data_IF_929331141874
#
_entry.id   IF_929331141874
#
_cell.length_a   1.000
_cell.length_b   1.000
_cell.length_c   1.000
_cell.angle_alpha   90.00
_cell.angle_beta   90.00
_cell.angle_gamma   90.00
#
_symmetry.space_group_name_H-M   'P 1'
#
loop_
_entity.id
_entity.type
_entity.pdbx_description
1 polymer ?
#
# COMPACT_ATOMS: atom_id res chain seq x y z
N UNK A 1 -6.92 24.42 -17.14
CA UNK A 1 -7.48 24.40 -15.96
C UNK A 1 -7.88 23.42 -15.27
N UNK A 2 -6.94 22.28 -14.97
CA UNK A 2 -7.42 20.25 -14.53
C UNK A 2 -6.68 20.22 -13.09
N UNK A 3 -6.26 21.35 -12.92
CA UNK A 3 -5.24 21.11 -11.27
C UNK A 3 -6.16 21.73 -10.11
N UNK A 4 -7.48 21.88 -10.23
CA UNK A 4 -8.22 22.21 -9.02
C UNK A 4 -9.00 20.80 -8.35
N UNK A 5 -8.82 19.42 -8.78
CA UNK A 5 -9.42 18.63 -8.35
C UNK A 5 -8.66 17.99 -6.99
N UNK A 6 -9.59 19.36 -6.14
CA UNK A 6 -9.18 19.23 -4.12
C UNK A 6 -8.17 18.39 -3.94
N UNK A 7 -7.03 17.83 -3.60
CA UNK A 7 -5.98 17.32 -3.14
C UNK A 7 -6.67 17.12 -1.84
N UNK A 8 -8.10 15.79 -1.60
CA UNK A 8 -8.34 15.90 -0.33
C UNK A 8 -7.37 14.84 0.53
N UNK A 9 -6.61 14.33 -0.06
CA UNK A 9 -5.42 13.70 1.16
C UNK A 9 -4.42 14.27 1.61
N UNK A 10 -4.16 16.24 2.01
CA UNK A 10 -3.98 16.78 2.86
C UNK A 10 -4.98 16.91 4.11
N UNK A 11 -3.87 16.20 5.23
CA UNK A 11 -4.61 16.16 6.64
C UNK A 11 -3.93 16.83 7.07
N UNK A 12 -5.26 18.02 8.53
CA UNK A 12 -4.64 18.69 9.45
C UNK A 12 -4.28 17.53 10.40
N UNK A 13 -2.95 18.11 11.32
CA UNK A 13 -2.35 17.31 12.31
C UNK A 13 -3.93 17.34 13.08
N UNK A 14 -5.25 17.85 13.67
CA UNK A 14 -6.43 17.63 14.49
C UNK A 14 -6.49 16.48 13.47
N UNK A 15 -6.96 15.95 11.92
CA UNK A 15 -7.44 15.10 11.44
C UNK A 15 -6.78 14.15 11.64
N UNK A 16 -5.77 13.55 11.84
CA UNK A 16 -4.68 12.95 11.90
C UNK A 16 -4.77 12.50 13.27
N UNK A 17 -4.82 12.82 14.70
CA UNK A 17 -4.79 13.36 15.74
C UNK A 17 -6.16 11.93 16.29
N UNK A 18 -7.45 12.52 15.46
CA UNK A 18 -8.77 12.35 15.31
C UNK A 18 -8.47 10.56 14.49
N UNK A 19 -7.69 10.18 14.01
CA UNK A 19 -8.08 9.10 13.27
C UNK A 19 -9.47 7.57 13.42
N UNK A 20 -10.15 7.50 12.30
CA UNK A 20 -10.96 6.41 12.44
C UNK A 20 -10.77 5.48 13.41
N UNK A 21 -8.96 4.85 13.68
CA UNK A 21 -8.76 4.32 14.20
C UNK A 21 -8.73 4.31 15.62
N UNK A 22 -8.59 5.60 15.95
CA UNK A 22 -8.60 6.19 16.93
C UNK A 22 -9.89 6.20 17.93
N UNK A 23 -11.44 6.77 16.81
CA UNK A 23 -12.36 6.60 17.49
C UNK A 23 -12.67 5.24 17.47
N UNK A 24 -12.23 4.03 17.26
CA UNK A 24 -12.68 2.36 17.35
C UNK A 24 -11.62 2.66 18.26
N UNK A 25 -10.67 2.85 19.20
CA UNK A 25 -10.32 2.29 20.59
C UNK A 25 -8.54 1.94 20.43
N UNK A 26 -8.69 1.72 18.95
CA UNK A 26 -6.95 1.68 18.90
C UNK A 26 -5.96 3.07 19.05
N UNK A 27 -5.14 2.80 20.35
CA UNK A 27 -4.11 3.70 20.61
C UNK A 27 -3.10 3.74 19.05
N UNK A 28 -2.39 5.20 19.49
CA UNK A 28 -1.49 5.91 18.31
C UNK A 28 -0.37 5.34 18.36
N UNK A 29 -0.02 4.31 19.25
CA UNK A 29 1.74 3.74 19.12
C UNK A 29 0.99 2.26 18.13
N UNK A 30 0.14 1.58 18.86
CA UNK A 30 -0.70 0.61 17.83
C UNK A 30 -1.18 0.83 16.36
N UNK A 31 -1.52 2.00 16.31
CA UNK A 31 -1.98 2.39 14.75
C UNK A 31 -0.64 2.44 14.10
N UNK A 32 0.68 2.76 14.33
CA UNK A 32 1.67 3.27 13.86
C UNK A 32 2.04 2.01 13.58
N UNK A 33 1.97 1.14 14.43
CA UNK A 33 2.90 -0.03 14.18
C UNK A 33 2.35 -0.88 12.77
N UNK A 34 1.09 -1.09 12.86
CA UNK A 34 0.34 -1.52 12.20
C UNK A 34 0.25 -0.70 11.09
N UNK A 35 0.18 0.42 10.38
CA UNK A 35 0.90 1.08 9.30
C UNK A 35 2.22 0.62 8.91
N UNK A 36 3.17 0.89 9.80
CA UNK A 36 4.52 0.10 8.82
C UNK A 36 4.49 -1.20 8.88
N UNK A 37 3.26 -2.09 9.69
CA UNK A 37 3.34 -3.24 9.17
C UNK A 37 2.71 -3.89 7.82
N UNK A 38 1.68 -2.70 7.36
CA UNK A 38 1.23 -2.74 6.29
C UNK A 38 2.04 -2.62 5.00
N UNK A 39 3.54 -1.56 5.46
CA UNK A 39 4.19 -1.31 4.56
C UNK A 39 4.93 -2.06 4.16
N UNK A 40 5.55 -2.91 5.10
CA UNK A 40 6.25 -4.38 5.21
C UNK A 40 5.58 -5.16 4.16
N UNK A 41 4.11 -5.38 4.40
CA UNK A 41 3.85 -6.55 3.54
C UNK A 41 3.56 -6.08 2.18
N UNK A 42 3.51 -4.89 1.82
CA UNK A 42 3.24 -3.98 0.74
C UNK A 42 4.98 -4.47 0.06
N UNK A 43 5.83 -4.17 0.58
CA UNK A 43 6.96 -3.97 0.18
C UNK A 43 7.76 -5.62 0.01
N UNK A 44 7.32 -6.24 1.21
CA UNK A 44 7.60 -7.89 0.29
C UNK A 44 6.95 -8.41 -0.30
N UNK A 45 5.54 -8.21 -0.52
CA UNK A 45 5.16 -8.73 -1.70
C UNK A 45 5.51 -8.44 -2.72
N UNK A 46 5.43 -6.73 -2.81
CA UNK A 46 6.32 -6.05 -4.23
C UNK A 46 7.53 -7.40 -4.99
N UNK A 47 8.88 -7.14 -3.91
CA UNK A 47 9.78 -7.88 -4.51
C UNK A 47 9.70 -9.82 -4.59
N UNK A 48 8.59 -10.25 -3.91
CA UNK A 48 8.61 -11.65 -4.43
C UNK A 48 7.29 -11.44 -5.72
N UNK A 49 6.71 -10.47 -6.40
CA UNK A 49 6.12 -10.37 -7.32
C UNK A 49 6.58 -9.53 -8.71
N UNK A 50 8.31 -9.54 -8.23
CA UNK A 50 8.85 -8.74 -9.15
C UNK A 50 8.34 -7.46 -9.90
N UNK A 51 7.48 -6.80 -8.78
CA UNK A 51 7.39 -5.28 -8.98
C UNK A 51 8.34 -4.09 -9.23
N UNK A 52 7.76 -3.56 -9.88
CA UNK A 52 9.05 -2.28 -9.49
C UNK A 52 8.83 -0.93 -8.54
N UNK A 53 9.37 -0.30 -8.42
CA UNK A 53 9.38 0.45 -6.52
C UNK A 53 7.88 1.26 -6.95
N UNK A 54 7.69 1.89 -8.14
CA UNK A 54 6.79 2.93 -8.52
C UNK A 54 5.75 2.52 -7.73
N UNK A 55 5.06 0.97 -8.06
CA UNK A 55 4.06 0.16 -7.72
C UNK A 55 3.96 0.19 -6.14
N UNK A 56 5.06 -0.35 -5.43
CA UNK A 56 4.89 -0.50 -3.69
C UNK A 56 4.71 0.90 -3.68
N UNK A 57 5.34 1.79 -4.14
CA UNK A 57 4.99 3.33 -3.57
C UNK A 57 4.06 3.68 -3.45
N UNK A 58 3.15 3.58 -4.52
CA UNK A 58 1.54 4.47 -5.12
C UNK A 58 1.08 3.39 -3.90
N UNK A 59 1.19 1.61 -4.07
CA UNK A 59 0.44 0.92 -3.08
C UNK A 59 0.46 1.71 -1.31
N UNK A 60 1.45 1.82 -0.66
CA UNK A 60 1.66 2.17 0.21
C UNK A 60 1.13 3.74 0.73
N UNK A 61 1.06 4.22 -0.65
CA UNK A 61 0.07 6.28 -0.62
C UNK A 61 -1.15 5.25 -0.47
N UNK A 62 -2.00 4.58 -1.36
CA UNK A 62 -3.24 4.37 -1.28
C UNK A 62 -3.41 3.76 0.19
N UNK A 63 -2.65 2.58 0.74
CA UNK A 63 -2.68 2.23 2.21
C UNK A 63 -3.14 3.14 3.26
N UNK A 64 -1.99 4.35 3.13
CA UNK A 64 -1.87 4.98 3.98
C UNK A 64 -3.48 5.77 3.85
N UNK A 65 -3.79 6.37 2.80
CA UNK A 65 -4.92 7.10 2.47
C UNK A 65 -6.11 6.41 2.83
N UNK A 66 -6.31 5.55 2.93
CA UNK A 66 -7.74 4.36 2.86
C UNK A 66 -7.72 4.59 5.05
N UNK A 67 -6.99 4.60 5.84
CA UNK A 67 -6.55 4.30 6.74
C UNK A 67 -6.65 5.72 7.38
N UNK A 68 -6.78 6.38 6.58
CA UNK A 68 -7.11 7.89 7.02
C UNK A 68 -8.68 8.30 7.41
N UNK A 69 -9.53 7.03 6.33
CA UNK A 69 -10.55 7.29 6.33
C UNK A 69 -11.33 5.80 6.99
N UNK A 70 -10.49 5.02 7.11
CA UNK A 70 -11.10 3.95 7.76
C UNK A 70 -10.16 3.42 8.97
N UNK A 71 -10.75 2.37 9.56
CA UNK A 71 -10.64 2.28 10.53
C UNK A 71 -9.29 0.66 10.45
N UNK A 72 -8.63 0.00 10.94
CA UNK A 72 -7.74 -1.02 11.40
C UNK A 72 -8.87 -2.03 11.89
N UNK A 73 -9.74 -1.47 12.81
CA UNK A 73 -10.61 -2.49 13.40
C UNK A 73 -11.83 -3.26 12.45
N UNK A 74 -12.10 -2.29 11.52
CA UNK A 74 -13.06 -2.75 10.49
C UNK A 74 -12.49 -3.49 9.31
N UNK A 75 -11.15 -2.99 8.47
CA UNK A 75 -10.66 -3.38 7.31
C UNK A 75 -9.40 -4.22 8.40
N UNK A 76 -9.36 -5.49 8.09
CA UNK A 76 -7.43 -6.21 8.20
C UNK A 76 -6.56 -5.18 7.42
N UNK A 77 -5.32 -4.87 7.93
CA UNK A 77 -4.62 -4.54 6.91
C UNK A 77 -3.92 -5.31 5.83
N UNK A 78 -3.78 -6.75 6.44
CA UNK A 78 -3.29 -7.64 5.19
C UNK A 78 -4.59 -7.81 4.08
N UNK A 79 -5.61 -8.14 3.99
CA UNK A 79 -6.52 -7.58 3.00
C UNK A 79 -6.40 -6.38 2.25
N UNK A 80 -6.12 -5.45 2.91
CA UNK A 80 -6.03 -3.77 2.20
C UNK A 80 -4.58 -3.84 1.39
N UNK A 81 -3.95 -4.33 2.34
CA UNK A 81 -2.18 -4.00 1.70
C UNK A 81 -2.06 -5.03 0.36
N UNK A 82 -2.98 -6.11 0.29
CA UNK A 82 -2.92 -6.91 -0.65
C UNK A 82 -3.52 -6.49 -2.09
N UNK A 83 -5.48 -5.46 -1.86
CA UNK A 83 -5.81 -5.14 -2.54
C UNK A 83 -5.01 -3.76 -3.74
N UNK A 84 -4.46 -3.09 -2.24
CA UNK A 84 -3.54 -1.60 -2.60
C UNK A 84 -2.50 -2.13 -3.82
N UNK A 85 -1.60 -3.39 -3.57
CA UNK A 85 -0.80 -3.64 -4.50
C UNK A 85 -1.30 -4.09 -6.05
N UNK A 86 -2.60 -4.71 -5.81
CA UNK A 86 -3.44 -5.38 -6.87
C UNK A 86 -3.93 -3.87 -7.77
N UNK A 87 -4.36 -3.34 -6.63
CA UNK A 87 -4.50 -2.10 -7.56
C UNK A 87 -3.62 -1.03 -7.99
N UNK A 88 -2.71 -0.54 -6.97
CA UNK A 88 -1.38 -0.11 -7.84
C UNK A 88 -1.07 -0.61 -9.05
N UNK A 89 -0.83 -1.70 -8.95
CA UNK A 89 -0.17 -2.46 -10.23
C UNK A 89 -0.81 -2.62 -11.76
N UNK A 90 -2.58 -2.07 -11.53
CA UNK A 90 -3.25 -1.74 -12.41
C UNK A 90 -2.98 -0.15 -12.48
N UNK A 91 -2.71 0.96 -11.53
CA UNK A 91 -2.09 2.05 -12.44
C UNK A 91 -1.44 2.40 -12.14
N UNK A 92 0.17 1.78 -11.91
CA UNK A 92 1.41 1.98 -13.03
C UNK A 92 1.80 1.08 -14.07
N UNK A 93 0.56 0.90 -14.86
CA UNK A 93 0.78 -0.34 -16.29
C UNK A 93 1.76 -1.63 -16.12
N UNK A 94 1.57 -1.90 -14.49
CA UNK A 94 2.57 -3.59 -14.05
C UNK A 94 1.53 -4.18 -13.39
N UNK A 95 0.50 -4.82 -14.44
CA UNK A 95 -0.80 -5.48 -13.81
C UNK A 95 -0.15 -6.98 -13.51
N UNK A 96 -0.77 -7.50 -12.63
CA UNK A 96 -0.75 -9.05 -11.78
C UNK A 96 -2.12 -9.48 -11.70
N UNK A 97 -2.15 -10.43 -12.62
CA UNK A 97 -3.36 -11.67 -12.02
C UNK A 97 -3.31 -12.00 -10.37
N UNK A 98 -4.61 -11.73 -10.13
CA UNK A 98 -5.57 -11.53 -8.25
C UNK A 98 -4.67 -13.10 -8.18
N UNK A 99 -4.77 -14.39 -8.52
CA UNK A 99 -3.92 -15.28 -8.57
C UNK A 99 -2.39 -15.49 -7.76
N UNK A 100 -1.88 -14.71 -8.36
CA UNK A 100 -0.64 -14.12 -7.97
C UNK A 100 -0.48 -13.66 -6.93
N UNK A 101 -1.62 -12.48 -6.79
CA UNK A 101 -1.12 -11.72 -5.20
C UNK A 101 -1.62 -12.24 -4.64
N UNK A 102 -2.84 -13.40 -4.01
CA UNK A 102 -3.13 -14.53 -3.53
C UNK A 102 -2.01 -15.29 -2.82
N UNK A 103 -1.80 -15.74 -3.95
CA UNK A 103 -0.28 -16.69 -3.62
C UNK A 103 0.75 -16.26 -2.94
N UNK A 104 0.79 -15.01 -3.03
CA UNK A 104 1.77 -14.22 -2.34
C UNK A 104 1.98 -13.96 -0.95
N UNK A 105 0.53 -13.27 -0.70
CA UNK A 105 0.12 -12.82 0.64
C UNK A 105 -0.03 -13.78 1.38
N UNK A 106 -1.23 -14.99 0.73
CA UNK A 106 -0.90 -16.69 1.64
C UNK A 106 0.41 -16.74 2.22
N UNK A 107 1.64 -17.09 1.19
CA UNK A 107 2.52 -17.77 1.66
C UNK A 107 3.32 -17.01 2.07
N UNK A 108 3.14 -15.59 2.60
CA UNK A 108 4.02 -14.29 3.79
C UNK A 108 3.44 -14.92 4.73
N UNK A 109 1.99 -14.88 4.85
CA UNK A 109 1.21 -15.10 6.39
C UNK A 109 1.33 -16.50 6.63
N UNK A 110 1.44 -17.84 6.18
CA UNK A 110 1.81 -18.80 6.34
C UNK A 110 3.62 -18.80 6.54
N UNK A 111 4.85 -18.34 6.56
CA UNK A 111 5.76 -17.77 7.13
C UNK A 111 5.90 -17.03 8.14
N UNK A 112 5.09 -16.05 8.38
CA UNK A 112 5.06 -14.87 9.72
C UNK A 112 4.37 -15.62 10.51
N UNK A 113 3.53 -16.78 10.79
CA UNK A 113 2.55 -17.70 11.69
C UNK A 113 3.24 -18.88 12.14
N UNK A 114 4.06 -18.75 11.42
CA UNK A 114 5.33 -20.22 11.45
C UNK A 114 4.09 -21.90 10.88
N UNK A 115 3.74 -21.56 9.97
CA UNK A 115 2.83 -22.50 9.66
C UNK A 115 3.19 -23.41 8.38
N UNK A 116 2.70 -24.66 8.01
CA UNK A 116 3.83 -25.25 6.72
C UNK A 116 2.95 -23.97 5.66
N UNK A 117 3.92 -24.06 4.81
CA UNK A 117 3.66 -23.55 3.14
C UNK A 117 3.04 -24.25 2.50
N UNK A 118 1.92 -24.49 2.58
CA UNK A 118 1.22 -25.75 2.27
C UNK A 118 0.71 -24.88 0.82
N UNK A 119 0.68 -25.64 -0.81
CA UNK A 119 0.04 -24.93 -1.98
C UNK A 119 -1.42 -24.85 -1.99
N UNK A 120 -1.84 -23.51 -1.27
CA UNK A 120 -3.32 -22.82 -2.30
C UNK A 120 -3.78 -23.56 -2.95
N UNK A 121 -5.16 -24.46 -2.98
CA UNK A 121 -5.80 -25.40 -4.48
C UNK A 121 -6.31 -23.93 -4.93
N UNK A 122 -6.54 -24.03 -5.94
CA UNK A 122 -7.19 -22.71 -7.22
C UNK A 122 -8.51 -23.36 -7.21
N UNK A 123 -9.01 -24.42 -7.05
CA UNK A 123 -10.67 -25.30 -6.77
C UNK A 123 -11.23 -25.62 -5.48
N UNK A 124 -10.20 -24.90 -4.41
CA UNK A 124 -10.46 -24.78 -2.91
C UNK A 124 -11.75 -24.07 -2.19
N UNK A 125 -12.63 -23.50 -1.26
CA UNK A 125 -13.50 -22.67 -1.14
C UNK A 125 -12.73 -21.71 -0.39
N UNK A 126 -11.76 -21.67 -0.05
CA UNK A 126 -10.66 -20.73 0.74
C UNK A 126 -10.37 -19.98 -0.48
N UNK A 127 -9.31 -20.41 -1.51
CA UNK A 127 -9.26 -19.92 -2.51
C UNK A 127 -10.39 -18.93 -3.26
N UNK A 128 -11.01 -19.48 -3.34
CA UNK A 128 -12.37 -18.73 -3.89
C UNK A 128 -13.05 -17.67 -2.91
N UNK A 129 -12.48 -17.66 -1.74
CA UNK A 129 -13.16 -16.63 -0.50
C UNK A 129 -11.94 -15.63 -0.42
N UNK A 130 -10.91 -16.06 -0.80
CA UNK A 130 -9.42 -14.89 -0.42
C UNK A 130 -9.60 -14.27 -1.81
N UNK A 131 -10.02 -14.87 -3.17
CA UNK A 131 -10.61 -14.13 -4.22
C UNK A 131 -11.69 -13.05 -4.39
N UNK A 132 -12.70 -13.57 -3.92
CA UNK A 132 -13.96 -12.41 -3.22
C UNK A 132 -13.31 -11.28 -2.41
N UNK A 133 -12.67 -11.86 -1.45
CA UNK A 133 -12.12 -10.77 -0.49
C UNK A 133 -11.49 -9.61 -0.97
N UNK A 134 -10.56 -9.92 -2.28
CA UNK A 134 -9.76 -9.00 -2.43
C UNK A 134 -10.18 -8.23 -3.29
N UNK A 135 -11.51 -8.85 -4.48
CA UNK A 135 -12.25 -8.15 -5.53
C UNK A 135 -13.38 -7.20 -4.65
N UNK A 136 -13.56 -7.12 -3.33
CA UNK A 136 -14.80 -6.40 -2.35
C UNK A 136 -13.70 -5.27 -2.18
N UNK A 137 -12.51 -5.76 -1.40
CA UNK A 137 -11.50 -4.68 -1.05
C UNK A 137 -11.23 -3.73 -1.53
N UNK A 138 -10.56 -4.55 -3.00
CA UNK A 138 -10.24 -3.29 -4.41
C UNK A 138 -11.66 -1.92 -4.54
N UNK A 139 -12.86 -2.91 -4.40
CA UNK A 139 -14.00 -1.92 -4.61
C UNK A 139 -14.28 -1.09 -3.59
N UNK A 140 -14.29 -1.65 -2.12
CA UNK A 140 -13.97 -0.54 -1.10
C UNK A 140 -12.78 0.62 -1.16
N UNK A 141 -11.60 0.62 -1.55
CA UNK A 141 -10.58 1.33 -1.95
C UNK A 141 -10.54 2.26 -2.86
N UNK A 142 -11.48 1.82 -3.83
CA UNK A 142 -11.83 2.93 -5.01
C UNK A 142 -12.80 3.61 -4.41
N UNK A 143 -13.78 3.31 -4.10
CA UNK A 143 -14.77 4.21 -3.43
C UNK A 143 -14.45 5.23 -2.09
N UNK A 144 -13.63 4.31 -0.80
CA UNK A 144 -12.74 5.62 -0.16
C UNK A 144 -12.26 6.79 -0.42
N UNK A 145 -11.29 6.31 -1.99
CA UNK A 145 -10.65 7.49 -2.96
C UNK A 145 -11.78 8.22 -3.60
N UNK A 146 -13.17 8.01 -3.84
CA UNK A 146 -14.06 8.75 -4.68
C UNK A 146 -12.99 8.64 -6.43
N UNK A 147 -12.73 7.28 -6.79
CA UNK A 147 -12.16 7.30 -7.91
C UNK A 147 -10.39 8.13 -7.98
N UNK A 148 -10.03 8.71 -7.53
CA UNK A 148 -8.84 10.11 -7.45
C UNK A 148 -7.74 9.12 -6.89
N UNK A 149 -7.24 8.02 -7.69
CA UNK A 149 -6.42 7.25 -7.22
C UNK A 149 -4.88 7.44 -7.81
N UNK A 150 -4.84 8.81 -8.25
CA UNK A 150 -3.29 9.72 -8.77
C UNK A 150 -2.30 9.68 -8.13
N UNK A 151 -1.79 9.28 -7.67
CA UNK A 151 -0.28 9.16 -7.17
C UNK A 151 0.93 10.34 -7.98
N UNK A 152 1.46 11.08 -7.53
CA UNK A 152 2.65 11.86 -7.72
C UNK A 152 3.84 11.58 -6.84
N UNK A 153 4.42 10.38 -7.02
CA UNK A 153 5.63 10.07 -6.56
C UNK A 153 6.79 11.42 -6.28
N UNK A 154 7.37 11.46 -5.10
CA UNK A 154 8.53 12.77 -4.48
C UNK A 154 9.87 12.63 -5.71
N UNK A 155 10.01 11.30 -5.88
CA UNK A 155 11.54 10.76 -6.61
C UNK A 155 11.57 11.23 -8.14
N UNK A 156 10.20 11.97 -8.79
CA UNK A 156 10.54 13.07 -9.74
C UNK A 156 11.15 14.27 -9.39
N UNK A 157 10.91 14.14 -8.37
CA UNK A 157 11.28 16.22 -8.11
C UNK A 157 12.40 15.87 -7.21
N UNK A 158 12.98 15.08 -7.16
CA UNK A 158 14.24 14.53 -6.23
C UNK A 158 14.92 14.16 -7.55
N UNK A 159 14.89 13.28 -8.27
CA UNK A 159 15.83 13.72 -9.71
C UNK A 159 16.32 14.92 -10.16
N UNK A 160 14.93 15.83 -10.22
CA UNK A 160 15.20 16.86 -10.86
C UNK A 160 16.19 18.03 -10.34
N UNK A 161 15.65 17.95 -9.00
CA UNK A 161 16.39 18.83 -8.26
C UNK A 161 18.29 18.40 -7.94
N UNK A 162 18.16 16.97 -7.93
CA UNK A 162 19.74 16.45 -8.16
C UNK A 162 20.72 16.36 -8.98
N UNK A 163 19.45 16.62 -10.61
CA UNK A 163 20.02 16.95 -11.48
C UNK A 163 21.14 18.40 -11.71
N UNK A 164 20.02 19.16 -11.39
CA UNK A 164 20.17 20.38 -11.27
C UNK A 164 20.94 21.19 -10.56
N UNK A 165 21.40 20.39 -9.48
CA UNK A 165 22.28 21.15 -8.26
C UNK A 165 23.83 20.09 -8.30
N UNK A 166 23.79 19.43 -9.56
CA UNK A 166 24.97 18.33 -10.48
C UNK A 166 25.80 17.64 -9.01
N UNK A 167 24.55 17.00 -8.36
CA UNK A 167 24.76 16.33 -7.20
C UNK A 167 25.98 14.91 -7.35
N UNK A 168 26.47 14.65 -6.30
CA UNK A 168 27.33 13.34 -6.83
C UNK A 168 26.36 12.23 -6.82
N UNK A 169 26.49 11.06 -7.64
CA UNK A 169 26.12 9.59 -7.32
C UNK A 169 25.89 9.07 -6.05
N UNK A 170 26.65 9.60 -5.02
CA UNK A 170 26.73 8.74 -3.68
C UNK A 170 25.36 9.98 -2.91
N UNK A 171 25.05 10.48 -3.42
CA UNK A 171 24.34 11.55 -2.53
C UNK A 171 22.89 11.94 -3.76
N UNK A 172 22.61 11.28 -4.56
CA UNK A 172 21.79 11.14 -5.68
C UNK A 172 21.12 9.58 -4.76
N UNK A 173 22.08 8.63 -5.00
CA UNK A 173 21.49 7.20 -4.38
C UNK A 173 20.86 7.44 -2.49
N UNK A 174 21.80 7.78 -1.81
CA UNK A 174 20.98 8.27 -0.15
C UNK A 174 19.75 8.94 -0.68
N UNK A 175 19.54 9.75 -0.94
CA UNK A 175 18.52 10.43 -1.18
C UNK A 175 17.06 9.82 -1.85
N UNK A 176 17.31 9.07 -3.11
CA UNK A 176 16.74 7.87 -3.48
C UNK A 176 15.96 6.48 -2.25
N UNK A 177 17.27 6.09 -1.31
CA UNK A 177 16.91 5.58 -0.08
C UNK A 177 15.95 6.02 0.89
N UNK A 178 16.18 7.50 1.45
CA UNK A 178 15.52 8.01 2.07
C UNK A 178 13.87 8.21 1.39
N UNK A 179 13.86 8.41 0.35
CA UNK A 179 12.24 8.43 -0.52
C UNK A 179 11.36 7.31 -0.20
N UNK A 180 12.34 5.78 -0.51
CA UNK A 180 11.93 4.65 -0.01
C UNK A 180 12.02 4.19 1.26
N UNK A 181 12.41 4.81 2.25
CA UNK A 181 12.44 4.71 3.79
C UNK A 181 10.82 4.43 4.30
N UNK A 182 10.58 3.10 5.04
CA UNK A 182 9.05 3.15 5.80
C UNK A 182 8.89 3.47 7.09
N UNK A 183 9.64 4.97 7.45
CA UNK A 183 9.21 5.49 8.35
C UNK A 183 7.29 6.25 8.74
#
# INVERSE_FOLDING_TARGET
>A
MIYTAIDTFYLTEEQLRNSPSRKDGIDEATETVLRVYGCDLIQESGILLRLPQAVMATAQVLFHRFYCKKSFVRFSAKRVAASCVWLAGKLEESPRKSKHIIFVFHRMECRRENLPIEFLDVFSKKYSELRRDLIRTERHLLKEMGFICHVEHPHKFISNYLATLEAPPELTQEAWNLANDRK
#
